data_IF_208894710667
#
_entry.id   IF_208894710667
#
_cell.length_a   1.000
_cell.length_b   1.000
_cell.length_c   1.000
_cell.angle_alpha   90.00
_cell.angle_beta   90.00
_cell.angle_gamma   90.00
#
_symmetry.space_group_name_H-M   'P 1'
#
loop_
_entity.id
_entity.type
_entity.pdbx_description
1 polymer ?
#
# COMPACT_ATOMS: atom_id res chain seq x y z
N UNK A 1 8.24 -18.19 -18.06
CA UNK A 1 6.49 -18.29 -16.93
C UNK A 1 6.83 -18.87 -15.48
N UNK A 2 7.79 -19.80 -14.94
CA UNK A 2 8.57 -20.19 -13.95
C UNK A 2 8.80 -19.10 -13.35
N UNK A 3 9.70 -18.75 -13.58
CA UNK A 3 10.79 -17.42 -13.43
C UNK A 3 9.91 -16.04 -12.58
N UNK A 4 8.77 -15.64 -13.16
CA UNK A 4 7.44 -14.87 -12.88
C UNK A 4 6.82 -15.57 -11.94
N UNK A 5 6.48 -16.45 -11.70
CA UNK A 5 5.59 -16.81 -10.74
C UNK A 5 6.40 -17.09 -9.05
N UNK A 6 7.53 -17.34 -9.32
CA UNK A 6 8.61 -17.41 -8.11
C UNK A 6 8.92 -15.93 -7.93
N UNK A 7 9.10 -14.84 -8.47
CA UNK A 7 9.74 -13.86 -8.22
C UNK A 7 8.32 -12.84 -7.41
N UNK A 8 7.22 -13.70 -7.87
CA UNK A 8 6.10 -13.17 -7.32
C UNK A 8 6.15 -13.85 -6.28
N UNK A 9 5.91 -14.75 -6.01
CA UNK A 9 5.81 -15.49 -4.72
C UNK A 9 6.77 -15.00 -3.43
N UNK A 10 8.39 -14.52 -3.63
CA UNK A 10 8.83 -14.00 -3.12
C UNK A 10 8.68 -13.09 -2.98
N UNK A 11 8.27 -12.11 -3.82
CA UNK A 11 7.81 -10.82 -2.67
C UNK A 11 6.80 -10.70 -2.27
N UNK A 12 5.87 -11.60 -2.37
CA UNK A 12 4.58 -11.81 -1.42
C UNK A 12 4.80 -12.29 -0.03
N UNK A 13 5.82 -13.10 0.19
CA UNK A 13 6.42 -13.51 1.42
C UNK A 13 7.64 -12.77 1.80
N UNK A 14 8.17 -12.23 1.24
CA UNK A 14 9.23 -11.14 1.62
C UNK A 14 8.39 -10.07 2.55
N UNK A 15 7.81 -8.95 1.49
CA UNK A 15 6.34 -8.22 2.02
C UNK A 15 6.06 -8.77 3.58
N UNK A 16 5.52 -9.81 3.41
CA UNK A 16 4.56 -10.19 5.05
C UNK A 16 5.82 -10.58 5.46
N UNK A 17 6.42 -11.28 5.20
CA UNK A 17 8.00 -11.60 6.59
C UNK A 17 8.36 -10.02 7.21
N UNK A 18 8.65 -8.94 6.19
CA UNK A 18 9.08 -7.60 6.60
C UNK A 18 8.18 -7.37 7.48
N UNK A 19 6.94 -7.13 7.73
CA UNK A 19 5.60 -6.76 8.22
C UNK A 19 5.47 -7.02 9.76
N UNK A 20 5.57 -8.78 9.48
CA UNK A 20 5.53 -9.36 10.43
C UNK A 20 6.65 -8.98 11.60
N UNK A 21 8.01 -9.09 10.94
CA UNK A 21 9.03 -8.44 11.95
C UNK A 21 8.93 -7.21 12.24
N UNK A 22 8.00 -6.36 11.90
CA UNK A 22 7.45 -5.07 12.73
C UNK A 22 6.19 -4.88 13.24
N UNK A 23 6.12 -6.03 13.77
CA UNK A 23 4.68 -7.10 14.83
C UNK A 23 3.04 -6.68 14.26
N UNK A 24 3.26 -7.10 12.64
CA UNK A 24 2.06 -7.22 12.11
C UNK A 24 1.43 -8.15 12.19
N UNK A 25 -0.07 -8.44 12.69
CA UNK A 25 -0.28 -9.88 12.38
C UNK A 25 -0.99 -9.80 11.00
N UNK A 26 -0.33 -11.18 10.39
CA UNK A 26 -0.92 -11.77 9.03
C UNK A 26 -1.65 -12.47 9.09
N UNK A 27 -2.72 -11.86 8.23
CA UNK A 27 -4.25 -11.79 8.21
C UNK A 27 -4.01 -12.83 6.24
N UNK A 28 -4.89 -13.60 5.92
CA UNK A 28 -5.23 -14.54 4.92
C UNK A 28 -6.45 -13.13 3.92
N UNK A 29 -5.99 -13.64 2.46
CA UNK A 29 -6.90 -12.84 1.42
C UNK A 29 -8.17 -12.92 2.02
N UNK A 30 -9.62 -12.01 2.37
CA UNK A 30 -10.92 -11.74 2.37
C UNK A 30 -11.25 -12.56 1.08
N UNK A 31 -12.24 -13.05 1.13
CA UNK A 31 -13.01 -13.32 0.44
C UNK A 31 -13.34 -12.23 -1.13
N UNK A 32 -13.45 -12.73 -2.25
CA UNK A 32 -13.36 -11.09 -2.92
C UNK A 32 -15.03 -10.57 -3.55
N UNK A 33 -15.74 -11.69 -2.94
CA UNK A 33 -17.20 -11.28 -2.43
C UNK A 33 -17.86 -10.95 -0.89
N UNK A 34 -17.53 -9.60 -1.08
CA UNK A 34 -17.52 -8.69 0.64
C UNK A 34 -18.69 -9.77 1.31
N UNK A 35 -18.72 -9.62 2.59
CA UNK A 35 -19.65 -10.42 3.67
C UNK A 35 -20.38 -9.16 4.56
N UNK A 36 -21.33 -8.99 4.25
CA UNK A 36 -22.29 -7.87 5.28
C UNK A 36 -21.56 -6.06 4.84
N UNK A 37 -20.94 -6.28 3.40
CA UNK A 37 -21.17 -4.69 3.18
C UNK A 37 -21.89 -4.46 2.00
N UNK A 38 -23.03 -3.97 1.51
CA UNK A 38 -23.31 -3.71 0.36
C UNK A 38 -22.92 -2.34 -0.69
N UNK A 39 -22.35 -1.96 -0.20
CA UNK A 39 -21.54 -0.80 -0.63
C UNK A 39 -20.22 -1.40 -1.59
N UNK A 40 -20.50 -2.50 -1.93
CA UNK A 40 -19.57 -3.27 -3.18
C UNK A 40 -20.05 -4.66 -3.79
N UNK A 41 -20.01 -4.50 -4.70
CA UNK A 41 -19.85 -5.87 -5.02
C UNK A 41 -18.73 -7.00 -5.15
N UNK A 42 -17.41 -6.19 -5.19
CA UNK A 42 -16.42 -7.08 -5.19
C UNK A 42 -15.33 -6.30 -4.44
N UNK A 43 -14.58 -6.90 -3.56
CA UNK A 43 -13.46 -6.39 -3.01
C UNK A 43 -11.92 -5.63 -4.12
N UNK A 44 -11.81 -4.66 -4.38
CA UNK A 44 -11.26 -3.90 -5.27
C UNK A 44 -9.81 -3.22 -4.60
N UNK A 45 -10.14 -3.24 -3.31
CA UNK A 45 -8.49 -2.56 -2.47
C UNK A 45 -8.30 -3.35 -0.87
N UNK A 46 -7.20 -3.53 -0.66
CA UNK A 46 -6.71 -4.25 0.60
C UNK A 46 -7.16 -3.44 1.93
N UNK A 47 -7.75 -2.27 1.54
CA UNK A 47 -8.50 -1.74 2.63
C UNK A 47 -9.88 -1.59 3.12
N UNK A 48 -10.29 -2.31 1.88
CA UNK A 48 -12.01 -2.72 1.78
C UNK A 48 -12.66 -3.43 2.38
N UNK A 49 -11.97 -4.81 2.61
CA UNK A 49 -12.83 -5.79 3.96
C UNK A 49 -12.41 -4.92 5.50
N UNK A 50 -11.63 -4.50 5.53
CA UNK A 50 -10.91 -3.74 7.12
C UNK A 50 -11.94 -2.52 7.10
N UNK A 51 -12.91 -1.78 6.43
CA UNK A 51 -13.28 -0.47 6.57
C UNK A 51 -14.14 -0.35 7.96
N UNK A 52 -14.74 -1.41 8.58
CA UNK A 52 -15.11 -0.88 9.87
C UNK A 52 -14.20 -1.14 11.28
N UNK A 53 -13.09 -1.38 11.24
CA UNK A 53 -11.68 -1.41 12.10
C UNK A 53 -11.20 0.18 11.60
N UNK A 54 -11.05 0.95 10.31
CA UNK A 54 -10.61 2.02 10.19
C UNK A 54 -11.77 2.66 10.76
N UNK A 55 -12.98 2.44 10.50
CA UNK A 55 -14.04 3.30 11.46
C UNK A 55 -14.60 3.34 12.64
N UNK A 56 -13.78 2.45 13.44
CA UNK A 56 -13.60 2.19 14.79
C UNK A 56 -15.16 1.44 15.14
N UNK A 57 -15.92 0.62 13.80
CA UNK A 57 -16.93 0.14 13.99
C UNK A 57 -16.79 -1.03 14.82
N UNK A 58 -15.49 -1.85 15.02
CA UNK A 58 -15.26 -3.03 15.23
C UNK A 58 -13.89 -2.81 15.74
N UNK A 59 -13.59 -3.52 16.58
CA UNK A 59 -11.97 -3.90 17.04
C UNK A 59 -11.55 -4.47 15.92
N UNK A 60 -9.89 -4.22 15.55
CA UNK A 60 -9.26 -5.54 14.66
C UNK A 60 -8.68 -5.97 15.75
N UNK A 61 -8.16 -7.56 15.37
CA UNK A 61 -7.82 -8.66 15.71
C UNK A 61 -6.57 -8.26 15.95
N UNK A 62 -5.66 -7.33 15.68
CA UNK A 62 -4.42 -6.12 16.01
C UNK A 62 -4.08 -5.25 15.52
N UNK A 63 -3.62 -3.96 16.48
CA UNK A 63 -3.73 -3.15 15.63
C UNK A 63 -2.87 -2.72 14.38
N UNK A 64 -1.38 -3.82 14.04
CA UNK A 64 -0.90 -3.79 12.93
C UNK A 64 -1.03 -4.91 12.36
N UNK A 65 -1.95 -4.63 10.77
CA UNK A 65 -2.08 -6.26 10.24
C UNK A 65 -1.42 -6.03 9.03
N UNK A 66 -1.14 -7.33 8.18
CA UNK A 66 -0.31 -7.42 6.88
C UNK A 66 -1.43 -8.43 5.54
N UNK A 67 -1.42 -7.93 4.74
CA UNK A 67 -2.10 -8.74 4.09
C UNK A 67 -1.51 -9.33 2.56
N UNK A 68 -1.83 -10.22 1.76
CA UNK A 68 -1.88 -10.19 0.29
C UNK A 68 -3.16 -10.33 0.16
N UNK A 69 -4.12 -9.25 -0.15
CA UNK A 69 -5.38 -9.50 -1.10
C UNK A 69 -5.47 -9.31 -2.14
N UNK A 70 -6.51 -10.38 -2.18
CA UNK A 70 -6.81 -10.51 -3.93
C UNK A 70 -7.83 -9.40 -4.59
N UNK A 71 -8.08 -8.76 -5.42
CA UNK A 71 -8.54 -7.72 -5.85
C UNK A 71 -9.38 -7.66 -7.10
N UNK A 72 -10.64 -7.26 -7.55
CA UNK A 72 -10.79 -7.25 -8.97
C UNK A 72 -11.66 -5.89 -9.07
N UNK A 73 -10.59 -5.08 -10.13
CA UNK A 73 -11.19 -3.73 -10.24
C UNK A 73 -11.46 -4.10 -11.93
N UNK A 74 -13.13 -4.44 -12.50
CA UNK A 74 -14.07 -4.21 -13.80
C UNK A 74 -13.70 -2.52 -14.78
N UNK A 75 -13.66 -1.44 -13.83
CA UNK A 75 -13.44 -0.17 -14.74
C UNK A 75 -12.16 -0.39 -15.82
N UNK A 76 -11.06 -1.08 -15.93
CA UNK A 76 -10.01 -1.27 -16.29
C UNK A 76 -10.20 -2.19 -17.46
N UNK A 77 -11.38 -3.22 -17.38
CA UNK A 77 -11.69 -4.24 -18.34
C UNK A 77 -10.63 -3.68 -20.15
N UNK A 78 -11.54 -2.50 -20.08
CA UNK A 78 -10.89 -1.91 -21.90
C UNK A 78 -9.73 -1.64 -21.93
N UNK A 79 -9.11 -1.51 -20.98
CA UNK A 79 -7.41 -1.01 -21.18
C UNK A 79 -6.63 -2.40 -21.16
N UNK A 80 -6.99 -3.54 -20.97
CA UNK A 80 -6.42 -4.67 -20.78
C UNK A 80 -6.24 -5.31 -21.49
N UNK A 81 -5.07 -6.01 -22.01
CA UNK A 81 -4.20 -5.85 -23.55
C UNK A 81 -3.66 -4.73 -24.32
N UNK A 82 -4.14 -3.12 -23.51
CA UNK A 82 -4.04 -1.91 -24.55
C UNK A 82 -2.84 -1.62 -23.92
N UNK A 83 -3.16 -1.48 -22.78
CA UNK A 83 -1.65 -0.73 -21.81
C UNK A 83 -0.84 -1.85 -21.26
N UNK A 84 0.29 -1.79 -20.73
CA UNK A 84 1.52 -2.88 -20.31
C UNK A 84 1.08 -3.35 -18.71
N UNK A 85 0.21 -2.59 -17.95
CA UNK A 85 -0.21 -2.40 -16.45
C UNK A 85 -1.59 -3.07 -15.79
N UNK A 86 -2.04 -2.77 -17.04
CA UNK A 86 -3.91 -2.89 -16.20
C UNK A 86 -4.00 -4.42 -16.52
N UNK A 87 -4.30 -4.80 -15.58
CA UNK A 87 -5.55 -6.19 -14.79
C UNK A 87 -6.62 -5.84 -14.59
N UNK A 88 -7.19 -6.31 -14.57
CA UNK A 88 -9.05 -6.70 -13.50
C UNK A 88 -8.63 -7.10 -12.39
N UNK A 89 -7.57 -8.53 -12.20
CA UNK A 89 -7.73 -9.29 -11.36
C UNK A 89 -6.37 -9.24 -10.89
N UNK A 90 -5.90 -8.92 -9.65
CA UNK A 90 -4.74 -7.96 -8.61
C UNK A 90 -4.67 -8.72 -7.56
N UNK A 91 -3.26 -8.80 -6.96
CA UNK A 91 -3.14 -8.85 -5.97
C UNK A 91 -2.38 -7.51 -5.19
N UNK A 92 -2.86 -7.27 -3.84
CA UNK A 92 -2.73 -5.67 -2.77
C UNK A 92 -1.95 -6.27 -1.86
N UNK A 93 -0.90 -5.88 -1.79
CA UNK A 93 0.12 -5.84 -0.85
C UNK A 93 0.02 -4.94 0.55
N UNK A 94 -0.36 -5.15 1.68
CA UNK A 94 -1.09 -4.26 2.61
C UNK A 94 -0.39 -4.13 3.71
N UNK A 95 0.33 -3.36 4.43
CA UNK A 95 0.72 -3.20 5.68
C UNK A 95 -0.45 -1.98 6.49
N UNK A 96 -1.12 -2.50 7.23
CA UNK A 96 -2.27 -1.62 7.93
C UNK A 96 -1.88 -1.02 9.46
N UNK A 97 -1.78 0.30 9.61
CA UNK A 97 -2.43 0.49 11.04
C UNK A 97 -3.32 1.07 11.60
N UNK A 98 -4.11 0.72 12.95
CA UNK A 98 -4.99 1.00 13.45
C UNK A 98 -5.11 1.53 14.95
N UNK A 99 -4.66 3.30 14.26
CA UNK A 99 -4.12 4.36 15.94
C UNK A 99 -2.92 3.60 16.62
N UNK A 100 -1.96 2.75 15.92
CA UNK A 100 -1.22 2.49 16.14
C UNK A 100 0.59 3.31 15.50
N UNK A 101 0.80 3.19 14.53
CA UNK A 101 1.81 3.80 14.02
C UNK A 101 1.33 5.05 12.74
N UNK A 102 2.06 5.64 12.56
CA UNK A 102 2.23 6.23 11.29
C UNK A 102 3.04 6.85 10.16
N UNK A 103 3.48 8.25 9.76
CA UNK A 103 4.30 8.28 8.77
C UNK A 103 5.81 8.10 9.43
N UNK A 104 5.95 8.40 10.80
CA UNK A 104 7.40 8.43 11.40
C UNK A 104 8.04 6.97 11.27
N UNK A 105 7.15 5.90 11.07
CA UNK A 105 7.55 4.30 11.09
C UNK A 105 7.37 4.46 10.10
N UNK A 106 6.29 4.34 8.84
CA UNK A 106 5.97 3.66 7.99
C UNK A 106 6.75 3.99 7.27
N UNK A 107 7.27 5.45 6.42
CA UNK A 107 7.87 5.61 5.59
C UNK A 107 9.53 5.24 5.65
N UNK A 108 10.07 4.76 6.79
CA UNK A 108 11.60 4.57 6.84
C UNK A 108 11.49 3.02 6.88
N UNK A 109 10.20 2.41 7.10
CA UNK A 109 9.46 1.40 6.87
C UNK A 109 9.89 0.22 5.40
N UNK A 110 9.02 1.73 4.85
CA UNK A 110 8.68 1.24 3.17
C UNK A 110 10.31 1.42 2.40
N UNK A 111 11.12 2.12 3.12
CA UNK A 111 12.58 2.69 2.16
C UNK A 111 13.47 1.52 2.36
N UNK A 112 13.12 1.00 4.14
CA UNK A 112 13.77 -0.39 4.19
C UNK A 112 13.67 -1.58 3.24
N UNK A 113 12.35 -1.75 3.09
CA UNK A 113 12.21 -2.81 2.61
C UNK A 113 12.64 -2.85 0.81
N UNK A 114 12.16 -1.73 0.50
CA UNK A 114 12.44 -1.43 -1.10
C UNK A 114 13.85 -1.65 -1.46
N UNK A 115 14.82 -0.96 -0.38
CA UNK A 115 15.84 -0.94 -1.06
C UNK A 115 17.36 -1.19 0.33
N UNK A 116 16.99 -2.17 1.12
CA UNK A 116 18.06 -2.99 1.71
C UNK A 116 18.88 -4.51 1.23
N UNK A 117 19.23 -4.38 1.04
CA UNK A 117 19.74 -6.10 0.19
C UNK A 117 19.28 -7.47 0.64
N UNK A 118 18.69 -6.75 1.93
CA UNK A 118 17.90 -8.17 2.70
C UNK A 118 16.46 -8.62 1.66
N UNK A 119 16.16 -7.42 1.29
CA UNK A 119 14.59 -7.48 1.08
C UNK A 119 14.49 -7.23 -0.81
N UNK A 120 14.09 -5.96 -1.29
CA UNK A 120 14.11 -5.47 -2.35
C UNK A 120 15.41 -4.94 -3.63
N UNK A 121 16.24 -4.68 -2.39
CA UNK A 121 17.35 -4.67 -3.45
C UNK A 121 17.40 -3.27 -4.45
N UNK A 122 16.08 -2.56 -4.45
CA UNK A 122 15.97 -1.70 -5.30
C UNK A 122 17.06 -0.36 -5.53
N UNK A 123 17.87 -0.08 -6.26
CA UNK A 123 19.24 1.01 -5.89
C UNK A 123 17.92 2.21 -5.64
N UNK A 124 18.57 2.95 -4.94
CA UNK A 124 17.84 4.29 -4.63
C UNK A 124 18.06 5.30 -5.71
N UNK A 125 18.61 5.46 -6.70
CA UNK A 125 19.06 6.51 -7.31
C UNK A 125 17.93 5.76 -8.72
N UNK A 126 16.94 5.15 -8.71
CA UNK A 126 16.17 4.78 -9.48
C UNK A 126 14.32 4.95 -9.21
N UNK A 127 14.29 5.74 -7.62
CA UNK A 127 13.66 5.32 -6.65
C UNK A 127 13.10 7.11 -6.36
N UNK A 128 11.48 7.11 -6.87
CA UNK A 128 11.21 8.81 -7.07
C UNK A 128 9.88 8.78 -6.26
N UNK A 129 9.80 9.94 -5.19
CA UNK A 129 8.75 9.88 -4.09
C UNK A 129 7.94 11.24 -4.60
N UNK A 130 6.80 11.29 -4.48
CA UNK A 130 5.69 11.99 -4.95
C UNK A 130 5.27 12.26 -3.12
N UNK A 131 5.01 13.40 -2.37
CA UNK A 131 4.03 13.97 -1.58
C UNK A 131 2.51 14.51 -1.84
N UNK A 132 1.66 14.90 -1.22
CA UNK A 132 0.59 15.51 -1.14
C UNK A 132 1.40 17.47 -0.72
N UNK A 133 0.85 18.07 -1.62
CA UNK A 133 1.59 19.63 -1.60
C UNK A 133 1.40 20.21 -0.52
N UNK A 134 0.08 19.85 0.51
CA UNK A 134 0.33 20.90 2.11
C UNK A 134 1.01 19.69 3.00
N UNK A 135 1.92 18.35 2.55
CA UNK A 135 1.96 17.11 3.23
C UNK A 135 3.57 17.39 3.54
N UNK A 136 4.06 18.63 4.09
CA UNK A 136 5.45 19.31 5.13
C UNK A 136 6.04 17.76 5.54
N UNK A 137 4.83 17.29 6.52
CA UNK A 137 5.62 16.12 7.34
C UNK A 137 5.88 15.20 6.77
N UNK A 138 5.14 14.59 5.98
CA UNK A 138 5.67 13.56 5.19
C UNK A 138 7.02 13.55 4.06
N UNK A 139 7.04 14.94 3.54
CA UNK A 139 8.29 16.30 2.86
C UNK A 139 9.50 16.04 3.79
N UNK A 140 9.26 16.24 5.09
CA UNK A 140 10.41 16.24 6.11
C UNK A 140 11.03 14.78 6.14
N UNK A 141 10.00 13.85 6.77
CA UNK A 141 10.81 12.50 7.16
C UNK A 141 11.22 11.87 5.49
N UNK A 142 10.77 11.84 4.49
CA UNK A 142 11.64 11.45 3.51
C UNK A 142 13.06 12.02 2.91
N UNK A 143 13.33 13.73 3.73
CA UNK A 143 14.12 14.01 3.14
C UNK A 143 14.64 14.20 4.31
N UNK A 144 14.89 14.26 5.73
CA UNK A 144 15.53 14.66 6.76
C UNK A 144 15.68 13.16 7.63
N UNK A 145 15.22 12.52 7.90
CA UNK A 145 14.77 11.30 8.56
C UNK A 145 15.55 10.18 7.40
N UNK A 146 14.95 9.90 6.26
CA UNK A 146 15.21 8.72 5.31
C UNK A 146 16.31 9.50 3.92
N UNK A 147 16.54 10.73 3.83
CA UNK A 147 17.49 10.89 3.50
C UNK A 147 17.69 11.06 1.67
N UNK A 148 16.36 10.98 1.52
CA UNK A 148 16.30 11.11 -0.35
C UNK A 148 16.17 12.13 -0.86
N UNK A 149 17.14 12.58 -1.70
CA UNK A 149 17.54 13.77 -2.00
C UNK A 149 16.66 14.34 -2.78
N UNK A 150 16.09 15.70 -2.77
CA UNK A 150 15.58 16.34 -3.24
C UNK A 150 14.95 16.73 -4.09
N UNK A 151 15.74 16.29 -5.80
CA UNK A 151 15.55 16.07 -6.93
C UNK A 151 15.13 14.62 -7.28
N UNK A 152 14.73 13.77 -6.11
CA UNK A 152 14.14 12.54 -6.24
C UNK A 152 12.30 12.80 -5.73
N UNK A 153 12.37 14.02 -5.07
CA UNK A 153 11.07 14.28 -4.68
C UNK A 153 10.13 15.65 -5.75
N UNK A 154 8.91 15.16 -5.59
CA UNK A 154 8.28 15.93 -6.12
C UNK A 154 6.78 16.06 -5.10
N UNK A 155 6.13 17.61 -4.90
CA UNK A 155 5.05 17.83 -4.18
C UNK A 155 3.49 17.81 -5.67
N UNK A 156 2.62 16.60 -4.98
CA UNK A 156 1.66 17.08 -6.67
C UNK A 156 0.27 16.94 -5.70
N UNK A 157 -1.08 17.64 -6.42
CA UNK A 157 -2.06 18.28 -5.59
C UNK A 157 -3.20 17.19 -5.73
N UNK A 158 -4.23 17.34 -5.42
CA UNK A 158 -4.95 16.12 -4.72
C UNK A 158 -5.53 15.40 -5.74
N UNK A 159 -5.59 15.40 -7.17
CA UNK A 159 -5.44 14.20 -7.60
C UNK A 159 -4.86 13.14 -8.08
N UNK A 160 -3.67 13.30 -7.70
CA UNK A 160 -2.50 12.46 -7.72
C UNK A 160 -1.92 11.62 -6.32
N UNK A 161 -2.12 13.08 -5.20
CA UNK A 161 -1.36 12.56 -4.06
C UNK A 161 -2.59 12.73 -2.53
N UNK A 162 -3.80 12.81 -3.06
CA UNK A 162 -4.94 12.38 -1.67
C UNK A 162 -5.82 11.27 -2.20
N UNK A 163 -6.18 10.68 -1.25
CA UNK A 163 -6.70 9.54 -1.13
C UNK A 163 -8.57 9.60 -0.44
N UNK A 164 -9.62 9.26 -0.70
CA UNK A 164 -10.37 9.46 -0.23
C UNK A 164 -11.75 8.59 -0.77
N UNK A 165 -12.37 7.93 0.00
CA UNK A 165 -13.45 6.97 -0.19
C UNK A 165 -14.39 7.43 0.19
N UNK A 166 -15.22 7.89 -1.22
CA UNK A 166 -16.72 8.44 -0.96
C UNK A 166 -17.03 9.63 0.43
N UNK A 167 -17.99 9.78 1.00
CA UNK A 167 -18.17 10.55 2.57
C UNK A 167 -16.85 10.00 4.04
N UNK A 168 -16.04 8.51 3.69
CA UNK A 168 -15.60 7.73 4.32
C UNK A 168 -14.15 8.88 4.72
N UNK A 169 -12.91 7.69 4.84
CA UNK A 169 -11.71 8.31 5.83
C UNK A 169 -11.33 8.87 4.06
N UNK A 170 -9.95 9.64 4.19
CA UNK A 170 -9.83 10.31 3.66
C UNK A 170 -8.27 10.93 3.91
N UNK A 171 -7.30 10.81 3.22
CA UNK A 171 -6.01 11.80 3.63
C UNK A 171 -4.98 12.36 2.44
N UNK A 172 -4.03 12.37 2.70
CA UNK A 172 -2.93 12.97 1.84
C UNK A 172 -1.81 11.40 1.68
N UNK A 173 -1.70 11.18 0.59
CA UNK A 173 -0.74 10.04 0.26
C UNK A 173 0.88 10.59 0.27
N UNK A 174 1.98 9.72 0.23
CA UNK A 174 3.20 9.55 -0.67
C UNK A 174 3.38 8.28 -0.81
N UNK A 175 3.89 8.36 -2.09
CA UNK A 175 3.66 7.38 -3.03
C UNK A 175 5.20 7.13 -3.35
N UNK A 176 5.77 5.62 -4.02
CA UNK A 176 7.32 5.74 -4.50
C UNK A 176 7.60 5.15 -5.83
N UNK A 177 7.81 5.52 -6.68
CA UNK A 177 7.93 5.30 -8.32
C UNK A 177 9.27 4.38 -8.51
#
# INVERSE_FOLDING_TARGET
>A
HLSIRRQRQMCIRDSLTFFEGKGHLRLDSFPLVPKNDPSLLLINSGMAPMKKWFLAQEEPPRHRVTTCQKCIRTPDIERVGITARHGTFFEMLGNFSFQDYFKEEVIPWAWEFLTSDEWMAIPKDKLHISVYEEDDEAYDIWTKKVGVAPDHMVRLGKEDNFWEHGSGPCGPCSEIY
#
